data_IF_512690964374
#
_entry.id   IF_512690964374
#
_cell.length_a   1.000
_cell.length_b   1.000
_cell.length_c   1.000
_cell.angle_alpha   90.00
_cell.angle_beta   90.00
_cell.angle_gamma   90.00
#
_symmetry.space_group_name_H-M   'P 1'
#
loop_
_entity.id
_entity.type
_entity.pdbx_description
1 polymer ?
#
# COMPACT_ATOMS: atom_id res chain seq x y z
N UNK A 1 -4.56 25.51 -9.96
CA UNK A 1 -3.90 24.48 -9.47
C UNK A 1 -4.96 23.38 -9.82
N UNK A 2 -4.20 22.42 -10.53
CA UNK A 2 -5.46 21.30 -10.97
C UNK A 2 -4.87 20.19 -10.32
N UNK A 3 -6.05 19.43 -9.66
CA UNK A 3 -5.86 18.25 -9.10
C UNK A 3 -5.99 16.93 -10.23
N UNK A 4 -4.93 15.68 -9.92
CA UNK A 4 -5.53 14.59 -10.83
C UNK A 4 -5.58 13.29 -10.00
N UNK A 5 -6.64 13.05 -10.32
CA UNK A 5 -7.06 11.75 -9.61
C UNK A 5 -6.27 10.03 -10.16
N UNK A 6 -5.23 9.94 -9.04
CA UNK A 6 -4.79 8.72 -9.78
C UNK A 6 -5.38 7.37 -8.70
N UNK A 7 -6.20 7.42 -7.86
CA UNK A 7 -6.67 5.97 -7.58
C UNK A 7 -8.15 6.17 -7.32
N UNK A 8 -9.34 5.62 -7.27
CA UNK A 8 -10.50 5.08 -6.21
C UNK A 8 -10.60 3.86 -5.57
N UNK A 9 -11.47 4.08 -5.13
CA UNK A 9 -11.89 3.23 -4.16
C UNK A 9 -10.76 2.90 -2.88
N UNK A 10 -10.13 4.14 -2.64
CA UNK A 10 -9.43 3.94 -1.50
C UNK A 10 -9.93 3.39 0.48
N UNK A 11 -9.61 2.82 0.89
CA UNK A 11 -9.98 2.89 2.17
C UNK A 11 -10.22 4.35 2.39
N UNK A 12 -11.42 4.97 3.10
CA UNK A 12 -11.00 5.94 3.96
C UNK A 12 -10.07 5.24 5.52
N UNK A 13 -9.09 5.17 5.28
CA UNK A 13 -8.38 5.34 6.42
C UNK A 13 -8.58 6.31 7.48
N UNK A 14 -9.20 6.50 8.61
CA UNK A 14 -9.21 7.50 9.51
C UNK A 14 -7.45 7.80 10.13
N UNK A 15 -6.45 6.96 9.50
CA UNK A 15 -4.98 6.47 10.51
C UNK A 15 -4.01 7.30 9.19
N UNK A 16 -4.37 6.34 8.08
CA UNK A 16 -2.65 6.99 7.14
C UNK A 16 -3.32 6.56 5.91
N UNK A 17 -3.53 7.53 5.03
CA UNK A 17 -3.32 7.48 3.54
C UNK A 17 -2.39 6.42 2.52
N UNK A 18 -2.20 7.03 1.21
CA UNK A 18 -1.52 6.47 0.61
C UNK A 18 0.22 6.65 1.30
N UNK A 19 1.42 6.32 0.67
CA UNK A 19 2.94 6.14 0.67
C UNK A 19 3.20 6.75 -0.22
N UNK A 20 4.24 7.66 -0.45
CA UNK A 20 5.29 8.01 -1.62
C UNK A 20 6.36 6.71 -1.33
N UNK A 21 6.80 6.07 -2.69
CA UNK A 21 8.24 5.43 -2.41
C UNK A 21 9.31 6.67 -2.85
N UNK A 22 10.73 6.19 -2.13
CA UNK A 22 11.65 7.43 -2.21
C UNK A 22 11.61 7.56 -3.59
N UNK A 23 11.80 7.00 -4.63
CA UNK A 23 11.67 7.49 -6.54
C UNK A 23 10.84 8.70 -6.57
N UNK A 24 9.98 9.03 -6.02
CA UNK A 24 8.80 9.60 -6.50
C UNK A 24 8.45 9.71 -7.27
N UNK A 25 8.68 8.62 -7.95
CA UNK A 25 6.93 7.92 -8.91
C UNK A 25 6.03 6.42 -8.79
N UNK A 26 6.43 6.41 -7.24
CA UNK A 26 5.63 5.38 -7.07
C UNK A 26 4.26 5.41 -6.16
N UNK A 27 3.57 4.98 -5.78
CA UNK A 27 2.97 5.22 -4.70
C UNK A 27 2.28 3.75 -4.45
N UNK A 28 2.01 3.65 -2.61
CA UNK A 28 1.99 2.58 -2.53
C UNK A 28 0.50 2.65 -1.75
N UNK A 29 -0.33 1.96 -1.68
CA UNK A 29 -1.71 2.11 -0.95
C UNK A 29 -2.37 0.62 -0.61
N UNK A 30 -3.30 0.63 0.52
CA UNK A 30 -4.00 -0.71 0.87
C UNK A 30 -5.57 -0.41 -0.07
N UNK A 31 -5.71 -1.51 -1.26
CA UNK A 31 -6.90 -1.56 -1.86
C UNK A 31 -7.74 -1.78 -0.67
N UNK A 32 -8.86 -0.97 -1.30
CA UNK A 32 -10.26 -1.72 -0.75
C UNK A 32 -11.08 -2.81 -0.96
N UNK A 33 -10.29 -4.58 -0.43
CA UNK A 33 -11.41 -5.16 -0.85
C UNK A 33 -10.86 -6.37 -0.18
N UNK A 34 -11.82 -6.44 0.82
CA UNK A 34 -12.34 -7.47 1.75
C UNK A 34 -12.15 -8.58 1.24
N UNK A 35 -12.50 -9.41 0.32
CA UNK A 35 -12.72 -10.18 -0.46
C UNK A 35 -11.57 -11.26 -0.71
N UNK A 36 -10.29 -9.94 -1.11
CA UNK A 36 -8.87 -10.64 -1.10
C UNK A 36 -7.87 -9.73 0.01
N UNK A 37 -8.99 -9.43 1.73
CA UNK A 37 -8.08 -9.54 2.51
C UNK A 37 -7.51 -8.12 2.30
N UNK A 38 -7.91 -6.93 1.73
CA UNK A 38 -6.86 -5.94 1.62
C UNK A 38 -5.88 -5.55 1.16
N UNK A 39 -5.45 -6.00 -0.22
CA UNK A 39 -3.82 -6.44 -0.33
C UNK A 39 -3.35 -4.80 -0.66
N UNK A 40 -1.95 -5.08 -0.61
CA UNK A 40 -1.77 -3.57 -0.84
C UNK A 40 -0.77 -3.82 -2.35
N UNK A 41 -1.08 -2.51 -2.56
CA UNK A 41 -0.77 -2.31 -4.23
C UNK A 41 0.18 -1.23 -4.55
N UNK A 42 0.87 -1.49 -5.28
CA UNK A 42 1.89 0.27 -6.16
C UNK A 42 1.50 0.50 -7.76
N UNK A 43 1.52 1.66 -7.66
CA UNK A 43 1.44 2.73 -8.93
C UNK A 43 2.61 3.55 -9.39
N UNK A 44 2.16 3.36 -10.37
CA UNK A 44 3.14 4.27 -11.32
C UNK A 44 2.53 5.29 -11.45
N UNK A 45 2.81 6.61 -11.31
CA UNK A 45 2.01 8.08 -11.80
C UNK A 45 2.23 8.42 -12.97
N UNK A 46 3.05 8.10 -13.65
CA UNK A 46 3.59 8.32 -14.74
C UNK A 46 3.13 7.31 -15.86
N UNK A 47 2.71 6.45 -15.79
CA UNK A 47 2.76 5.23 -16.52
C UNK A 47 0.87 4.60 -16.07
N UNK A 48 0.71 4.75 -14.85
CA UNK A 48 -0.76 4.58 -14.19
C UNK A 48 -0.71 3.23 -14.22
N UNK A 49 0.28 2.35 -13.92
CA UNK A 49 0.48 0.70 -13.80
C UNK A 49 0.41 1.05 -12.56
N UNK A 50 -0.53 -0.61 -12.46
CA UNK A 50 -0.65 -0.88 -10.92
C UNK A 50 -0.32 -2.23 -10.83
N UNK A 51 -0.18 -2.71 -10.22
CA UNK A 51 0.68 -4.36 -9.21
C UNK A 51 0.37 -4.80 -7.94
N UNK A 52 0.09 -5.20 -7.63
CA UNK A 52 0.30 -6.15 -6.17
C UNK A 52 0.66 -6.57 -5.59
N UNK A 53 1.32 -6.43 -4.53
CA UNK A 53 2.33 -7.08 -3.18
C UNK A 53 2.04 -8.08 -2.97
N UNK A 54 2.57 -9.42 -3.56
CA UNK A 54 2.54 -10.26 -2.63
C UNK A 54 3.34 -10.15 -1.21
N UNK A 55 2.18 -10.17 -0.24
CA UNK A 55 2.30 -10.16 1.25
C UNK A 55 2.50 -11.28 2.32
N UNK A 56 1.91 -12.69 1.68
CA UNK A 56 1.44 -13.74 2.53
C UNK A 56 0.81 -13.56 3.79
N UNK A 57 0.15 -12.20 4.33
CA UNK A 57 -0.89 -11.39 5.23
C UNK A 57 -2.20 -11.70 5.07
N UNK A 58 -2.73 -11.16 5.83
CA UNK A 58 -4.40 -10.77 5.74
C UNK A 58 -4.58 -9.20 6.53
N UNK A 59 -5.93 -8.88 5.71
CA UNK A 59 -6.25 -7.97 6.58
C UNK A 59 -5.41 -6.83 6.18
N UNK A 60 -4.34 -6.68 5.53
CA UNK A 60 -3.84 -5.36 5.75
C UNK A 60 -4.07 -4.00 5.73
N UNK A 61 -3.75 -2.78 6.73
CA UNK A 61 -3.46 -1.27 6.97
C UNK A 61 -1.92 -0.85 6.89
N UNK A 62 -2.64 0.70 7.16
CA UNK A 62 -1.52 1.68 8.14
C UNK A 62 0.31 1.66 6.95
N UNK A 63 0.03 1.68 5.77
CA UNK A 63 1.23 1.31 5.15
C UNK A 63 1.77 2.83 4.95
N UNK A 64 3.27 2.48 5.41
CA UNK A 64 4.14 3.76 4.86
C UNK A 64 5.49 3.13 4.09
N UNK A 65 6.41 4.06 3.66
CA UNK A 65 7.53 3.31 3.17
C UNK A 65 9.25 4.07 3.95
N UNK A 66 9.77 3.74 3.93
CA UNK A 66 11.18 4.40 4.38
C UNK A 66 11.80 4.92 3.43
N UNK A 67 12.89 5.66 3.24
CA UNK A 67 13.95 6.45 2.41
C UNK A 67 14.54 5.25 1.40
N UNK A 68 14.88 4.33 1.70
CA UNK A 68 15.49 3.19 1.28
C UNK A 68 14.55 1.98 0.65
N UNK A 69 13.51 2.52 0.82
CA UNK A 69 11.95 1.89 -0.29
C UNK A 69 11.75 0.34 0.61
N UNK A 70 12.12 0.11 2.06
CA UNK A 70 11.47 -0.76 2.46
C UNK A 70 10.07 0.03 3.42
N UNK A 71 9.00 -0.87 3.09
CA UNK A 71 7.77 -0.67 3.21
C UNK A 71 6.87 -1.76 4.33
N UNK A 72 6.68 -0.69 5.58
CA UNK A 72 6.25 -0.92 6.90
C UNK A 72 4.05 -1.28 6.82
N UNK A 73 3.72 -1.92 7.04
CA UNK A 73 2.43 -2.42 7.21
C UNK A 73 1.88 -2.68 8.67
N UNK A 74 0.80 -2.76 8.79
CA UNK A 74 -0.24 -3.45 10.13
C UNK A 74 -1.07 -4.52 9.18
N UNK A 75 -0.84 -5.96 9.61
CA UNK A 75 -1.64 -7.34 9.03
C UNK A 75 -1.87 -7.84 10.02
N UNK A 76 -3.40 -8.49 10.00
CA UNK A 76 -3.62 -10.12 10.74
C UNK A 76 -2.69 -11.36 10.30
N UNK A 77 -2.18 -11.47 11.17
CA UNK A 77 -1.85 -13.12 11.62
C UNK A 77 -2.20 -14.11 12.85
N UNK A 78 -2.59 -15.27 12.42
CA UNK A 78 -2.83 -15.95 13.71
C UNK A 78 -4.02 -15.60 14.48
N UNK A 79 -5.04 -14.72 13.99
CA UNK A 79 -6.23 -13.69 14.84
C UNK A 79 -5.45 -12.58 15.06
N UNK A 80 -4.25 -12.07 15.41
CA UNK A 80 -3.69 -11.18 16.04
C UNK A 80 -3.25 -10.05 15.11
N UNK A 81 -3.19 -8.78 15.11
CA UNK A 81 -2.78 -7.35 13.98
C UNK A 81 -0.98 -7.96 14.70
N UNK A 82 -0.49 -7.68 13.53
CA UNK A 82 0.75 -7.42 13.74
C UNK A 82 1.76 -6.34 13.07
N UNK A 83 2.98 -5.76 13.22
CA UNK A 83 3.72 -5.25 12.32
C UNK A 83 4.64 -5.75 11.50
N UNK A 84 4.69 -5.07 10.03
CA UNK A 84 5.71 -6.22 9.05
C UNK A 84 6.28 -5.07 8.29
N UNK A 85 7.53 -5.72 8.18
CA UNK A 85 8.20 -5.08 7.36
C UNK A 85 8.13 -5.89 5.79
N UNK A 86 8.64 -5.34 4.63
CA UNK A 86 8.91 -5.59 3.17
C UNK A 86 9.60 -4.98 2.41
N UNK A 87 10.38 -5.73 1.33
CA UNK A 87 11.33 -4.89 0.14
C UNK A 87 10.63 -5.39 -0.73
N UNK A 88 10.49 -4.44 -1.46
CA UNK A 88 9.85 -4.32 -2.93
C UNK A 88 10.98 -5.50 -3.86
N UNK A 89 10.53 -6.45 -4.25
CA UNK A 89 11.17 -7.26 -5.79
C UNK A 89 11.83 -6.00 -6.93
N UNK A 90 12.81 -6.13 -6.79
CA UNK A 90 13.97 -5.51 -7.93
C UNK A 90 12.99 -5.12 -9.24
#
# INVERSE_FOLDING_TARGET
LYAKMVATNVIPDIESGPAWLPDSKRIIYVKNDRQEYNPIYIVNVDEKAHASLKTTTKMNHDVTSSSDGTIAFRAQTEQWDQIYIAILPN
#
